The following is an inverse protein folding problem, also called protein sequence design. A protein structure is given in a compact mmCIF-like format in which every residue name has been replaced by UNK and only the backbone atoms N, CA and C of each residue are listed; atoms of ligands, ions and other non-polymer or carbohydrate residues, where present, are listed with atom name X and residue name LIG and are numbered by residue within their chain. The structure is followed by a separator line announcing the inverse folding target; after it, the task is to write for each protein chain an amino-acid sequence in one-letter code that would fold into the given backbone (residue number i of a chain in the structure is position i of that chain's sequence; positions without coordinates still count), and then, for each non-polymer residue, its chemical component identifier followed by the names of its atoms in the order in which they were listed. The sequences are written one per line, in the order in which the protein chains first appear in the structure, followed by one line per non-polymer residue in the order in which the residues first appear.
data_IF_972911195187
#
_entry.id   IF_972911195187
#
_cell.length_a   1.000
_cell.length_b   1.000
_cell.length_c   1.000
_cell.angle_alpha   90.00
_cell.angle_beta   90.00
_cell.angle_gamma   90.00
#
_symmetry.space_group_name_H-M   'P 1'
#
loop_
_entity.id
_entity.type
_entity.pdbx_description
1 polymer ?
#
# COMPACT_ATOMS: atom_id res chain seq x y z
N UNK A 1 -9.18 11.18 -0.67
CA UNK A 1 -9.37 9.55 -0.67
C UNK A 1 -8.12 9.00 0.63
N UNK A 2 -8.53 7.75 1.15
CA UNK A 2 -8.21 6.93 1.92
C UNK A 2 -7.51 5.94 0.88
N UNK A 3 -6.21 5.68 0.69
CA UNK A 3 -6.01 4.51 -0.25
C UNK A 3 -5.07 3.54 0.53
N UNK A 4 -5.65 2.19 0.81
CA UNK A 4 -4.41 1.02 0.54
C UNK A 4 -3.81 0.52 -0.44
N UNK A 5 -2.40 0.07 -0.02
CA UNK A 5 -1.85 -0.13 -1.52
C UNK A 5 -1.88 -1.44 -1.04
N UNK A 6 -2.01 -3.04 -2.09
CA UNK A 6 -1.91 -4.44 -2.12
C UNK A 6 -0.37 -4.40 -3.15
N UNK A 7 0.61 -4.81 -2.04
CA UNK A 7 1.63 -4.74 -2.73
C UNK A 7 2.88 -3.68 -2.32
N UNK A 8 4.07 -4.14 -2.41
CA UNK A 8 5.45 -3.28 -1.73
C UNK A 8 6.25 -2.89 -2.76
N UNK A 9 6.08 -3.79 -4.17
CA UNK A 9 6.97 -3.69 -5.17
C UNK A 9 7.44 -2.29 -5.62
N UNK A 10 8.18 -2.15 -7.13
CA UNK A 10 8.45 -1.01 -7.69
C UNK A 10 7.77 -0.01 -8.26
N UNK A 11 6.00 -0.87 -8.54
CA UNK A 11 5.17 -0.10 -9.73
C UNK A 11 4.12 0.21 -7.98
N UNK A 12 4.05 0.00 -6.68
CA UNK A 12 3.14 -0.36 -5.77
C UNK A 12 3.75 1.39 -5.10
N UNK A 13 5.50 1.50 -4.84
CA UNK A 13 6.31 2.32 -4.71
C UNK A 13 6.20 3.51 -5.66
N UNK A 14 5.92 3.47 -6.86
CA UNK A 14 5.72 4.57 -7.80
C UNK A 14 4.40 5.21 -7.40
N UNK A 15 3.55 4.52 -7.65
CA UNK A 15 2.42 4.65 -7.44
C UNK A 15 1.58 5.24 -6.13
N UNK A 16 2.63 4.63 -5.24
CA UNK A 16 2.36 5.55 -3.57
C UNK A 16 3.08 6.75 -3.33
N UNK A 17 4.14 7.51 -3.89
CA UNK A 17 4.58 8.19 -4.19
C UNK A 17 3.79 8.98 -5.16
N UNK A 18 3.14 8.79 -6.27
CA UNK A 18 1.86 9.75 -6.71
C UNK A 18 1.39 10.31 -6.60
N UNK A 19 0.17 9.04 -6.04
CA UNK A 19 -0.76 9.42 -5.01
C UNK A 19 -0.59 10.78 -3.42
N UNK A 20 0.84 10.28 -2.98
CA UNK A 20 1.00 11.36 -1.87
C UNK A 20 0.97 12.95 -2.16
N UNK A 21 1.78 12.58 -3.45
CA UNK A 21 1.92 13.79 -4.36
C UNK A 21 0.75 14.48 -5.17
N UNK A 22 -0.22 13.98 -5.52
CA UNK A 22 -1.35 14.19 -5.45
C UNK A 22 -2.37 14.85 -3.97
N UNK A 23 -1.79 14.94 -3.05
CA UNK A 23 -2.54 15.32 -2.20
C UNK A 23 -3.67 13.58 -1.50
N UNK A 24 -3.22 13.01 -1.63
CA UNK A 24 -4.04 11.57 -1.46
C UNK A 24 -3.63 10.64 -0.08
N UNK A 25 -4.04 10.23 0.37
CA UNK A 25 -3.80 9.70 1.63
C UNK A 25 -3.19 8.39 2.25
N UNK A 26 -2.39 7.67 1.62
CA UNK A 26 -2.33 6.37 1.76
C UNK A 26 -2.39 5.77 3.32
N UNK A 27 -2.88 5.17 3.34
CA UNK A 27 -3.82 4.73 5.10
C UNK A 27 -2.57 3.51 5.23
N UNK A 28 -2.93 2.56 4.32
CA UNK A 28 -2.22 1.33 4.82
C UNK A 28 -1.12 1.02 3.68
N UNK A 29 -0.25 -0.18 3.88
CA UNK A 29 0.62 -1.05 2.51
C UNK A 29 0.25 -1.87 3.29
N UNK A 30 -0.02 -3.18 2.14
CA UNK A 30 -0.25 -4.83 2.03
C UNK A 30 1.36 -5.35 1.50
N UNK A 31 1.91 -6.33 2.25
CA UNK A 31 2.72 -7.47 1.59
C UNK A 31 2.77 -8.80 2.19
N UNK A 32 2.91 -9.93 1.87
CA UNK A 32 2.77 -11.15 2.38
C UNK A 32 4.53 -11.34 3.00
N UNK A 33 5.24 -9.82 3.03
CA UNK A 33 6.52 -10.13 3.61
C UNK A 33 6.39 -8.40 4.37
N UNK A 34 5.96 -8.41 5.62
CA UNK A 34 5.68 -7.55 6.45
C UNK A 34 7.14 -6.15 6.23
N UNK A 35 8.12 -6.62 6.21
CA UNK A 35 9.16 -5.84 6.29
C UNK A 35 9.08 -4.88 4.77
N UNK A 36 8.93 -5.18 3.94
CA UNK A 36 8.43 -4.64 2.35
C UNK A 36 7.20 -3.95 2.45
N UNK A 37 6.70 -3.97 3.12
CA UNK A 37 5.53 -3.25 3.37
C UNK A 37 5.58 -2.25 4.31
N UNK A 38 6.73 -2.04 5.43
CA UNK A 38 7.14 -1.38 6.46
C UNK A 38 8.00 -0.51 5.75
N UNK A 39 8.86 -1.00 4.89
CA UNK A 39 9.94 -0.31 3.78
C UNK A 39 9.21 0.80 3.04
N UNK A 40 8.52 0.73 2.13
CA UNK A 40 7.22 1.61 1.32
C UNK A 40 6.43 2.71 2.40
N UNK A 41 5.88 1.69 3.48
CA UNK A 41 5.08 2.12 4.39
C UNK A 41 5.29 3.81 5.00
N UNK A 42 7.05 3.67 5.68
CA UNK A 42 7.33 4.13 5.90
C UNK A 42 7.72 5.76 5.06
N UNK A 43 8.14 5.55 3.99
CA UNK A 43 8.19 6.60 3.12
C UNK A 43 6.94 7.28 2.41
N UNK A 44 6.01 6.81 2.93
CA UNK A 44 4.82 7.41 2.52
C UNK A 44 4.10 7.74 4.01
N UNK A 45 4.44 7.55 5.26
CA UNK A 45 3.25 7.68 6.21
C UNK A 45 2.32 6.75 6.57
N UNK A 46 2.31 5.77 5.84
CA UNK A 46 0.95 4.95 5.91
C UNK A 46 1.20 3.60 7.38
N UNK A 47 0.34 3.23 7.57
CA UNK A 47 0.74 1.52 8.29
C UNK A 47 0.81 0.15 7.48
N UNK A 48 1.69 -0.36 7.42
CA UNK A 48 2.38 -1.89 7.34
C UNK A 48 1.79 -2.78 7.78
N UNK A 49 0.88 -3.50 6.68
CA UNK A 49 0.16 -4.28 7.21
C UNK A 49 0.76 -6.16 6.72
N UNK A 50 0.31 -7.17 7.16
CA UNK A 50 0.71 -8.68 6.23
C UNK A 50 -0.41 -9.30 6.42
N UNK A 51 -1.51 -8.62 7.06
CA UNK A 51 -2.78 -9.77 7.16
C UNK A 51 -3.85 -9.02 6.42
N UNK A 52 -4.38 -9.58 4.82
CA UNK A 52 -5.61 -8.99 4.74
C UNK A 52 -6.33 -8.03 5.98
N UNK A 53 -6.81 -9.50 6.86
CA UNK A 53 -7.81 -9.33 7.92
C UNK A 53 -7.80 -7.64 8.21
N UNK A 54 -6.64 -7.03 8.78
CA UNK A 54 -5.70 -6.18 9.04
C UNK A 54 -6.44 -4.53 8.70
N UNK A 55 -7.13 -5.06 6.95
CA UNK A 55 -7.40 -3.96 6.07
C UNK A 55 -7.99 -2.97 7.29
N UNK A 56 -7.88 -1.15 6.99
CA UNK A 56 -8.62 -0.27 7.29
C UNK A 56 -9.95 -0.42 6.68
N UNK A 57 -10.96 -0.35 7.67
CA UNK A 57 -12.01 -0.41 7.21
C UNK A 57 -12.81 1.05 6.85
N UNK A 58 -11.51 2.14 6.80
CA UNK A 58 -12.38 3.70 5.98
C UNK A 58 -10.98 3.35 4.78
N UNK A 59 -10.97 1.98 3.95
CA UNK A 59 -10.39 2.37 2.64
C UNK A 59 -11.45 2.95 1.57
N UNK A 60 -10.65 4.01 1.08
CA UNK A 60 -12.12 4.04 -0.44
C UNK A 60 -11.58 3.39 -1.69
N UNK A 61 -10.48 3.10 -1.90
CA UNK A 61 -9.51 2.58 -2.57
C UNK A 61 -8.55 1.70 -3.00
N UNK A 62 -8.46 0.44 -3.07
CA UNK A 62 -7.62 -0.54 -3.03
C UNK A 62 -6.68 -0.44 -4.86
N UNK A 63 -5.17 -0.35 -4.01
CA UNK A 63 -4.97 -0.28 -5.44
C UNK A 63 -3.88 -1.20 -5.45
N UNK A 64 -4.50 -2.58 -6.46
CA UNK A 64 -3.26 -3.99 -6.51
C UNK A 64 -2.09 -3.73 -7.19
N UNK A 65 -1.10 -3.53 -7.54
CA UNK A 65 0.47 -3.78 -7.55
C UNK A 65 1.21 -4.78 -7.12
N UNK A 66 0.91 -6.15 -7.36
CA UNK A 66 1.66 -7.20 -7.23
C UNK A 66 2.07 -7.83 -8.93
N UNK A 67 3.25 -8.93 -8.74
CA UNK A 67 2.92 -9.75 -9.84
C UNK A 67 2.48 -10.41 -10.58
N UNK A 68 1.59 -10.48 -11.92
CA UNK A 68 0.84 -11.33 -12.26
C UNK A 68 0.53 -12.73 -11.69
N UNK A 69 1.27 -13.24 -11.41
CA UNK A 69 1.53 -14.99 -10.93
C UNK A 69 0.79 -14.82 -9.80
N UNK A 70 0.49 -13.71 -8.95
CA UNK A 70 0.43 -13.56 -7.57
C UNK A 70 -1.34 -13.66 -7.77
N UNK A 71 -2.27 -12.93 -8.72
CA UNK A 71 -3.64 -13.15 -8.62
C UNK A 71 -4.41 -14.11 -9.61
#
# INVERSE_FOLDING_TARGET
MRITLIGSGNVATHLGAAFKNAGHRIVQVYSPTLQNAALLAYHIKAEAIDDLNAIDPETDIFIIAIKDDVI
#
